data_IF_322497866809
#
_entry.id   IF_322497866809
#
_cell.length_a   1.000
_cell.length_b   1.000
_cell.length_c   1.000
_cell.angle_alpha   90.00
_cell.angle_beta   90.00
_cell.angle_gamma   90.00
#
_symmetry.space_group_name_H-M   'P 1'
#
loop_
_entity.id
_entity.type
_entity.pdbx_description
1 polymer ?
#
# COMPACT_ATOMS: atom_id res chain seq x y z
N UNK A 1 45.74 5.54 -10.94
CA UNK A 1 44.32 5.96 -10.23
C UNK A 1 43.36 4.85 -9.65
N UNK A 2 43.01 4.64 -8.12
CA UNK A 2 42.51 3.39 -8.08
C UNK A 2 42.33 3.28 -6.72
N UNK A 3 42.89 4.15 -5.91
CA UNK A 3 42.52 4.16 -4.03
C UNK A 3 41.00 5.16 -4.08
N UNK A 4 41.24 6.18 -4.43
CA UNK A 4 40.22 7.52 -4.18
C UNK A 4 38.61 6.97 -4.63
N UNK A 5 38.81 5.66 -6.03
CA UNK A 5 37.35 5.45 -6.69
C UNK A 5 36.72 4.86 -5.35
N UNK A 6 37.38 3.45 -5.10
CA UNK A 6 37.20 2.71 -3.99
C UNK A 6 36.61 3.10 -2.52
N UNK A 7 37.14 4.15 -2.42
CA UNK A 7 36.86 5.46 -1.30
C UNK A 7 35.47 5.65 -1.47
N UNK A 8 35.20 6.36 -2.67
CA UNK A 8 34.15 7.15 -3.07
C UNK A 8 32.78 5.90 -3.14
N UNK A 9 33.08 4.99 -4.19
CA UNK A 9 32.10 3.86 -4.13
C UNK A 9 31.48 3.30 -2.59
N UNK A 10 32.87 3.23 -1.77
CA UNK A 10 31.86 2.52 -0.17
C UNK A 10 31.14 3.50 0.39
N UNK A 11 31.99 4.89 0.03
CA UNK A 11 30.93 5.94 1.32
C UNK A 11 29.02 5.70 0.34
N UNK A 12 29.43 5.89 -1.12
CA UNK A 12 28.07 5.97 -1.89
C UNK A 12 27.24 4.45 -1.00
N UNK A 13 27.97 3.52 -1.37
CA UNK A 13 27.10 2.24 -0.67
C UNK A 13 26.58 2.76 1.19
N UNK A 14 27.29 3.36 1.77
CA UNK A 14 27.45 3.27 3.08
C UNK A 14 26.14 4.76 3.12
N UNK A 15 26.02 5.71 2.08
CA UNK A 15 25.10 6.65 2.22
C UNK A 15 23.73 6.18 1.74
N UNK A 16 23.50 5.41 0.64
CA UNK A 16 22.29 4.33 0.12
C UNK A 16 21.70 3.26 1.11
N UNK A 17 22.66 2.86 2.32
CA UNK A 17 22.46 1.69 3.21
C UNK A 17 21.71 2.77 4.66
N UNK A 18 22.19 3.92 4.73
CA UNK A 18 21.39 4.71 5.55
C UNK A 18 20.22 5.77 5.33
N UNK A 19 20.25 5.70 3.74
CA UNK A 19 19.16 6.55 3.39
C UNK A 19 18.04 5.11 3.32
N UNK A 20 18.22 4.02 3.05
CA UNK A 20 17.34 2.84 3.16
C UNK A 20 17.16 2.56 5.12
N UNK A 21 17.78 2.14 5.78
CA UNK A 21 17.41 2.68 6.86
C UNK A 21 16.77 3.78 7.58
N UNK A 22 16.97 4.72 7.29
CA UNK A 22 15.94 6.09 7.31
C UNK A 22 14.35 5.57 7.13
N UNK A 23 14.07 5.25 5.54
CA UNK A 23 12.76 4.93 5.12
C UNK A 23 12.02 3.32 5.72
N UNK A 24 13.16 2.79 7.05
CA UNK A 24 12.52 1.61 7.55
C UNK A 24 12.04 2.26 9.11
N UNK A 25 11.52 3.55 9.07
CA UNK A 25 10.37 4.31 10.03
C UNK A 25 9.04 3.78 9.64
N UNK A 26 8.12 3.12 10.73
CA UNK A 26 7.04 2.84 11.08
C UNK A 26 6.03 1.81 10.65
N UNK A 27 6.82 0.39 11.01
CA UNK A 27 6.65 -0.89 10.41
C UNK A 27 5.72 -1.45 11.47
N UNK A 28 6.35 -0.60 12.88
CA UNK A 28 5.91 -1.97 13.81
C UNK A 28 5.48 -1.20 15.18
N UNK A 29 4.53 -0.07 14.66
CA UNK A 29 4.10 0.59 16.12
C UNK A 29 2.99 -0.33 16.44
N UNK A 30 2.87 -0.77 17.56
CA UNK A 30 1.98 -1.15 18.43
C UNK A 30 0.92 -0.20 17.92
N UNK A 31 -0.58 -0.89 18.44
CA UNK A 31 -1.78 0.05 18.40
C UNK A 31 -1.93 0.31 19.71
N UNK A 32 -0.99 1.12 20.65
CA UNK A 32 -1.75 1.53 22.08
C UNK A 32 -2.75 2.70 22.57
N UNK A 33 -2.96 3.24 21.56
CA UNK A 33 -4.03 4.56 22.04
C UNK A 33 -5.12 4.47 21.26
N UNK A 34 -5.94 5.11 21.47
CA UNK A 34 -7.19 5.51 20.16
C UNK A 34 -6.71 6.54 19.24
N UNK A 35 -5.56 7.34 19.66
CA UNK A 35 -4.74 7.86 18.11
C UNK A 35 -4.19 6.95 17.14
N UNK A 36 -3.33 6.37 18.00
CA UNK A 36 -2.56 5.47 16.45
C UNK A 36 -3.77 4.33 16.24
N UNK A 37 -4.86 3.28 17.01
CA UNK A 37 -5.88 2.63 16.42
C UNK A 37 -6.50 3.96 14.60
N UNK A 38 -6.95 5.37 15.35
CA UNK A 38 -7.40 6.26 14.56
C UNK A 38 -6.46 6.46 13.52
N UNK A 39 -5.43 6.62 13.10
CA UNK A 39 -4.05 6.45 12.48
C UNK A 39 -3.79 5.18 11.85
N UNK A 40 -3.84 4.60 11.97
CA UNK A 40 -3.70 2.94 11.59
C UNK A 40 -5.02 2.97 10.78
N UNK A 41 -6.69 2.78 11.33
CA UNK A 41 -7.59 2.42 10.49
C UNK A 41 -7.84 3.61 9.00
N UNK A 42 -7.36 4.73 9.25
CA UNK A 42 -7.27 5.74 8.23
C UNK A 42 -6.40 5.40 6.93
N UNK A 43 -5.57 4.86 7.35
CA UNK A 43 -4.21 4.65 6.36
C UNK A 43 -4.97 3.19 5.54
N UNK A 44 -5.57 2.28 6.18
CA UNK A 44 -6.47 1.32 5.98
C UNK A 44 -6.88 1.31 5.31
N UNK A 45 -7.86 2.28 5.61
CA UNK A 45 -9.19 2.73 4.65
C UNK A 45 -8.54 3.06 3.32
N UNK A 46 -7.92 4.34 3.35
CA UNK A 46 -7.17 4.47 1.67
C UNK A 46 -6.55 3.26 1.41
N UNK A 47 -5.93 2.25 1.97
CA UNK A 47 -5.41 1.06 1.20
C UNK A 47 -6.67 0.09 0.47
N UNK A 48 -7.62 0.32 1.46
CA UNK A 48 -8.71 -0.59 0.56
C UNK A 48 -9.14 0.11 -0.69
N UNK A 49 -9.88 1.63 -0.75
CA UNK A 49 -9.91 2.32 -1.65
C UNK A 49 -8.93 2.46 -2.84
N UNK A 50 -7.75 1.90 -2.91
CA UNK A 50 -6.82 2.61 -3.98
C UNK A 50 -6.82 0.73 -4.17
N UNK A 51 -6.90 -0.41 -3.20
CA UNK A 51 -6.99 -1.96 -4.19
C UNK A 51 -8.10 -2.16 -4.46
N UNK A 52 -9.54 -1.39 -4.38
CA UNK A 52 -10.77 -1.53 -4.90
C UNK A 52 -10.45 -0.39 -6.43
N UNK A 53 -10.21 0.45 -6.41
CA UNK A 53 -9.78 1.34 -7.87
C UNK A 53 -8.58 0.39 -8.60
N UNK A 54 -7.78 0.35 -8.49
CA UNK A 54 -6.37 -1.14 -8.59
C UNK A 54 -7.19 -1.74 -9.95
N UNK A 55 -8.15 -2.44 -8.67
CA UNK A 55 -9.18 -4.19 -9.14
C UNK A 55 -9.99 -3.44 -10.43
N UNK A 56 -10.26 -2.75 -10.12
CA UNK A 56 -11.39 -1.92 -10.92
C UNK A 56 -10.60 -2.00 -12.46
N UNK A 57 -9.80 -1.13 -12.76
CA UNK A 57 -9.05 -1.03 -13.83
C UNK A 57 -8.51 -2.79 -14.17
N UNK A 58 -8.42 -3.79 -13.97
CA UNK A 58 -8.14 -4.68 -14.20
C UNK A 58 -9.28 -5.46 -14.71
N UNK A 59 -10.64 -5.42 -14.17
CA UNK A 59 -11.71 -5.78 -14.51
C UNK A 59 -12.37 -5.13 -15.63
N UNK A 60 -11.72 -3.94 -16.29
CA UNK A 60 -12.40 -2.92 -17.37
C UNK A 60 -11.44 -4.16 -18.34
N UNK A 61 -10.19 -4.10 -17.72
CA UNK A 61 -9.09 -4.59 -19.42
C UNK A 61 -9.69 -6.18 -19.04
N UNK A 62 -10.05 -7.13 -18.55
CA UNK A 62 -10.69 -8.29 -18.62
C UNK A 62 -12.18 -7.91 -19.47
N UNK A 63 -13.08 -6.91 -19.08
CA UNK A 63 -14.14 -6.94 -20.05
C UNK A 63 -13.64 -6.68 -21.19
N UNK A 64 -12.88 -5.87 -21.59
CA UNK A 64 -12.58 -5.56 -23.22
C UNK A 64 -11.75 -6.54 -23.76
N UNK A 65 -11.37 -7.43 -23.27
CA UNK A 65 -10.57 -8.76 -23.43
C UNK A 65 -11.69 -10.16 -23.24
N UNK A 66 -12.81 -9.73 -22.96
CA UNK A 66 -13.54 -10.82 -23.20
C UNK A 66 -13.25 -11.80 -22.47
N UNK A 67 -12.18 -11.40 -21.27
CA UNK A 67 -11.75 -12.38 -20.17
C UNK A 67 -13.08 -12.77 -19.04
N UNK A 68 -14.14 -13.35 -19.44
CA UNK A 68 -15.19 -13.51 -18.35
C UNK A 68 -14.86 -14.03 -16.76
N UNK A 69 -14.09 -15.12 -16.98
CA UNK A 69 -13.71 -16.11 -15.90
C UNK A 69 -12.68 -14.76 -15.34
N UNK A 70 -12.03 -14.22 -15.56
CA UNK A 70 -11.00 -13.18 -15.06
C UNK A 70 -12.14 -12.03 -14.01
N UNK A 71 -12.52 -11.49 -14.97
CA UNK A 71 -13.89 -10.55 -14.88
C UNK A 71 -14.59 -11.42 -13.71
N UNK A 72 -15.14 -11.97 -13.40
CA UNK A 72 -16.03 -12.98 -12.72
C UNK A 72 -15.14 -12.90 -11.27
N UNK A 73 -13.54 -13.44 -11.26
CA UNK A 73 -12.74 -13.19 -10.07
C UNK A 73 -12.26 -11.95 -9.71
N UNK A 74 -12.50 -10.87 -9.91
CA UNK A 74 -11.74 -9.59 -9.96
C UNK A 74 -13.01 -9.05 -9.67
N UNK A 75 -14.04 -9.30 -9.59
CA UNK A 75 -15.70 -8.70 -9.46
C UNK A 75 -15.91 -9.35 -7.96
N UNK A 76 -15.42 -10.43 -7.72
CA UNK A 76 -15.78 -11.15 -6.40
C UNK A 76 -14.13 -10.37 -5.58
N UNK A 77 -13.40 -9.92 -5.56
CA UNK A 77 -12.41 -9.59 -5.02
C UNK A 77 -12.84 -8.08 -4.76
N UNK A 78 -13.12 -7.47 -5.32
CA UNK A 78 -13.67 -6.19 -5.56
C UNK A 78 -14.98 -5.83 -4.27
N UNK A 79 -15.75 -6.73 -4.58
CA UNK A 79 -17.04 -7.31 -3.36
C UNK A 79 -16.35 -7.01 -1.89
N UNK A 80 -15.39 -8.78 -2.10
CA UNK A 80 -14.36 -8.83 -0.65
C UNK A 80 -13.90 -7.47 0.14
N UNK A 81 -13.02 -6.55 -0.65
CA UNK A 81 -12.37 -5.62 -0.39
C UNK A 81 -13.83 -4.76 0.09
N UNK A 82 -14.56 -4.29 -0.70
CA UNK A 82 -15.88 -3.34 -0.43
C UNK A 82 -16.34 -3.98 0.79
N UNK A 83 -16.86 -4.92 1.26
CA UNK A 83 -17.31 -5.28 1.70
C UNK A 83 -16.56 -5.33 3.70
N UNK A 84 -15.29 -5.47 3.37
CA UNK A 84 -14.19 -4.65 4.42
C UNK A 84 -14.47 -3.22 4.96
N UNK A 85 -14.21 -2.35 3.86
CA UNK A 85 -14.73 -1.40 3.90
C UNK A 85 -15.61 -0.51 4.32
N UNK A 86 -17.23 -1.19 4.61
CA UNK A 86 -18.20 -1.04 4.94
C UNK A 86 -18.23 -1.37 6.24
N UNK A 87 -17.90 -2.41 6.50
CA UNK A 87 -17.72 -3.16 7.61
C UNK A 87 -16.80 -2.74 9.01
N UNK A 88 -15.63 -2.14 8.87
CA UNK A 88 -14.89 -1.19 9.32
C UNK A 88 -15.53 0.46 9.47
N UNK A 89 -16.58 0.59 8.76
CA UNK A 89 -17.30 2.08 8.81
C UNK A 89 -15.83 3.02 8.07
N UNK A 90 -15.44 2.73 7.10
CA UNK A 90 -14.13 3.74 6.61
C UNK A 90 -14.64 5.20 6.29
N UNK A 91 -15.79 5.14 6.08
CA UNK A 91 -16.28 6.81 5.76
C UNK A 91 -15.99 7.99 6.60
N UNK A 92 -16.02 7.22 7.85
CA UNK A 92 -15.67 8.18 9.21
C UNK A 92 -14.18 8.42 9.01
N UNK A 93 -13.25 7.78 8.59
CA UNK A 93 -11.86 7.71 8.60
C UNK A 93 -11.05 8.69 7.42
N UNK A 94 -11.91 9.05 6.68
CA UNK A 94 -11.38 9.24 5.19
C UNK A 94 -11.56 10.65 5.11
N UNK A 95 -13.14 11.44 5.77
CA UNK A 95 -13.19 12.59 6.12
C UNK A 95 -12.67 13.32 7.31
N UNK A 96 -11.73 13.68 7.44
CA UNK A 96 -11.16 15.04 8.21
C UNK A 96 -9.96 15.66 7.67
#
# INVERSE_FOLDING_TARGET
MGLGQNLYRKALIYLFAALFLMNISDANADVETDVDARRFLSNYCITLVNEIEKSYQKQLDALEKNKMIEFTKVSKYIYGVSDLYDNLDCSIYINK
#
